data_IF_498902677530
#
_entry.id   IF_498902677530
#
_cell.length_a   1.000
_cell.length_b   1.000
_cell.length_c   1.000
_cell.angle_alpha   90.00
_cell.angle_beta   90.00
_cell.angle_gamma   90.00
#
_symmetry.space_group_name_H-M   'P 1'
#
loop_
_entity.id
_entity.type
_entity.pdbx_description
1 polymer ?
#
# COMPACT_ATOMS: atom_id res chain seq x y z
N UNK A 1 26.69 23.96 18.59
CA UNK A 1 25.64 23.05 17.86
C UNK A 1 26.49 22.62 17.24
N UNK A 2 27.29 21.72 16.79
CA UNK A 2 28.37 21.08 15.50
C UNK A 2 27.30 21.12 14.51
N UNK A 3 27.77 21.39 13.33
CA UNK A 3 27.32 21.26 11.86
C UNK A 3 27.64 20.21 11.09
N UNK A 4 27.09 18.90 10.94
CA UNK A 4 27.15 18.51 9.91
C UNK A 4 27.10 19.19 8.14
N UNK A 5 28.46 19.14 7.82
CA UNK A 5 28.18 19.54 6.50
C UNK A 5 28.99 18.54 5.73
N UNK A 6 27.82 17.94 4.83
CA UNK A 6 27.22 16.72 3.79
C UNK A 6 29.01 16.84 3.00
N UNK A 7 29.40 15.50 2.70
CA UNK A 7 30.49 15.14 2.15
C UNK A 7 30.53 14.77 0.83
N UNK A 8 31.33 15.05 -0.27
CA UNK A 8 31.03 14.80 -1.75
C UNK A 8 31.00 13.07 -1.83
N UNK A 9 30.81 12.29 -1.10
CA UNK A 9 30.41 10.72 -0.56
C UNK A 9 29.15 10.71 -0.68
N UNK A 10 28.70 12.09 0.39
CA UNK A 10 27.47 12.00 0.70
C UNK A 10 26.81 12.53 -0.40
N UNK A 11 26.79 13.24 -1.44
CA UNK A 11 26.69 14.15 -2.29
C UNK A 11 26.24 12.77 -3.31
N UNK A 12 27.57 12.15 -3.48
CA UNK A 12 27.24 10.96 -4.66
C UNK A 12 26.15 9.82 -4.39
N UNK A 13 26.28 9.46 -2.81
CA UNK A 13 24.57 8.57 -2.71
C UNK A 13 23.31 8.99 -2.48
N UNK A 14 23.50 10.39 -2.29
CA UNK A 14 22.15 11.25 -2.86
C UNK A 14 21.58 11.83 -3.72
N UNK A 15 22.37 11.73 -4.68
CA UNK A 15 22.16 11.79 -6.26
C UNK A 15 21.83 10.43 -7.01
N UNK A 16 22.67 9.36 -6.18
CA UNK A 16 21.64 7.88 -6.75
C UNK A 16 20.83 7.89 -6.33
N UNK A 17 20.38 7.87 -4.89
CA UNK A 17 18.70 7.75 -4.16
C UNK A 17 17.92 8.68 -4.85
N UNK A 18 18.48 9.32 -5.43
CA UNK A 18 17.52 10.71 -6.44
C UNK A 18 17.29 9.98 -7.57
N UNK A 19 18.20 9.81 -8.60
CA UNK A 19 17.77 8.81 -9.73
C UNK A 19 17.23 7.61 -9.88
N UNK A 20 17.15 7.05 -8.63
CA UNK A 20 16.71 5.51 -7.90
C UNK A 20 15.53 5.63 -8.00
N UNK A 21 14.57 7.05 -7.08
CA UNK A 21 13.17 6.83 -6.95
C UNK A 21 12.66 8.03 -7.27
N UNK A 22 13.12 9.20 -6.65
CA UNK A 22 12.58 10.80 -6.22
C UNK A 22 12.42 11.45 -8.37
N UNK A 23 13.61 10.90 -8.64
CA UNK A 23 13.29 11.46 -10.28
C UNK A 23 12.56 10.47 -11.21
N UNK A 24 12.25 8.60 -10.40
CA UNK A 24 11.52 8.18 -11.17
C UNK A 24 9.85 8.55 -11.49
N UNK A 25 9.81 8.11 -12.91
CA UNK A 25 8.04 8.53 -12.99
C UNK A 25 7.36 7.52 -12.27
N UNK A 26 7.90 6.09 -12.22
CA UNK A 26 7.17 4.98 -11.54
C UNK A 26 6.77 4.99 -10.08
N UNK A 27 7.74 5.98 -9.66
CA UNK A 27 8.05 6.38 -8.11
C UNK A 27 7.07 7.64 -8.00
N UNK A 28 6.97 8.21 -8.67
CA UNK A 28 6.09 10.47 -7.95
C UNK A 28 4.71 9.33 -8.54
N UNK A 29 4.65 8.67 -9.78
CA UNK A 29 3.17 8.74 -9.70
C UNK A 29 2.36 7.37 -10.20
N UNK A 30 3.41 6.29 -10.26
CA UNK A 30 2.27 5.05 -10.32
C UNK A 30 2.17 4.34 -11.28
N UNK A 31 1.76 3.43 -11.98
CA UNK A 31 0.82 2.61 -13.01
C UNK A 31 -0.29 2.91 -12.33
N UNK A 32 -1.24 3.52 -13.02
CA UNK A 32 -2.77 3.37 -12.72
C UNK A 32 -3.60 2.18 -13.58
N UNK A 33 -3.52 0.68 -13.26
CA UNK A 33 -4.03 0.02 -13.48
C UNK A 33 -5.59 -0.03 -13.70
N UNK A 34 -6.21 -0.69 -14.62
CA UNK A 34 -7.73 -0.48 -14.79
C UNK A 34 -8.31 -1.22 -13.77
N UNK A 35 -9.27 -0.44 -12.78
CA UNK A 35 -10.26 -0.84 -11.78
C UNK A 35 -11.26 -0.54 -11.84
N UNK A 36 -12.06 -1.85 -11.58
CA UNK A 36 -13.20 -1.77 -11.48
C UNK A 36 -14.33 -2.29 -10.45
N UNK A 37 -13.34 -1.90 -9.19
CA UNK A 37 -13.83 -2.03 -8.01
C UNK A 37 -12.84 -0.79 -6.95
N UNK A 38 -13.70 -0.27 -6.51
CA UNK A 38 -13.35 0.98 -5.52
C UNK A 38 -13.98 1.31 -4.23
N UNK A 39 -13.42 1.38 -3.24
CA UNK A 39 -13.48 1.73 -2.31
C UNK A 39 -12.76 2.57 -1.33
N UNK A 40 -13.24 3.27 -0.65
CA UNK A 40 -12.58 4.26 0.29
C UNK A 40 -13.20 5.07 1.37
N UNK A 41 -12.85 5.21 2.42
CA UNK A 41 -13.13 5.08 3.59
C UNK A 41 -11.83 5.85 4.54
N UNK A 42 -12.64 6.85 5.65
CA UNK A 42 -11.43 7.35 6.09
C UNK A 42 -11.74 7.03 7.77
N UNK A 43 -10.37 6.37 8.27
CA UNK A 43 -10.33 6.10 9.31
C UNK A 43 -9.59 7.15 9.90
N UNK A 44 -9.80 6.95 11.68
CA UNK A 44 -8.84 7.60 12.61
C UNK A 44 -7.45 7.86 12.66
N UNK A 45 -7.00 6.63 11.96
CA UNK A 45 -5.59 6.57 11.73
C UNK A 45 -5.42 7.06 10.12
N UNK A 46 -6.34 7.94 9.46
CA UNK A 46 -5.86 7.95 7.86
C UNK A 46 -6.96 7.33 6.92
N UNK A 47 -6.94 7.90 6.02
CA UNK A 47 -7.92 7.18 4.40
C UNK A 47 -6.77 6.43 4.43
N UNK A 48 -7.98 5.27 3.68
CA UNK A 48 -7.84 4.25 2.82
C UNK A 48 -8.34 4.42 1.68
N UNK A 49 -7.92 4.20 0.28
CA UNK A 49 -8.59 3.82 -0.90
C UNK A 49 -8.15 2.58 -1.52
N UNK A 50 -8.97 2.05 -1.80
CA UNK A 50 -8.10 0.40 -2.02
C UNK A 50 -9.25 0.43 -3.78
N UNK A 51 -8.31 -0.15 -4.54
CA UNK A 51 -8.53 -0.48 -5.76
C UNK A 51 -8.34 -1.78 -6.36
N UNK A 52 -9.59 -2.58 -6.77
CA UNK A 52 -9.32 -3.84 -6.79
C UNK A 52 -9.49 -3.91 -8.91
N UNK A 53 -8.51 -5.26 -9.57
CA UNK A 53 -9.56 -5.76 -10.93
C UNK A 53 -9.95 -6.43 -10.51
N UNK A 54 -11.09 -6.86 -10.44
CA UNK A 54 -11.59 -8.53 -10.66
C UNK A 54 -12.52 -8.51 -11.71
N UNK A 55 -11.93 -10.02 -11.69
CA UNK A 55 -12.46 -9.81 -13.21
C UNK A 55 -12.50 -12.14 -13.23
N UNK A 56 -14.11 -12.31 -13.30
CA UNK A 56 -14.39 -13.57 -13.36
C UNK A 56 -14.56 -14.09 -11.61
N UNK A 57 -14.48 -12.93 -10.83
CA UNK A 57 -14.61 -13.65 -9.25
C UNK A 57 -13.30 -13.18 -8.67
N UNK A 58 -12.02 -13.47 -9.32
CA UNK A 58 -10.76 -13.37 -8.62
C UNK A 58 -10.13 -11.97 -9.05
N UNK A 59 -9.63 -12.02 -8.03
CA UNK A 59 -8.35 -10.33 -8.04
C UNK A 59 -7.47 -10.24 -8.36
N UNK A 60 -7.13 -9.76 -9.87
CA UNK A 60 -6.26 -9.67 -10.61
C UNK A 60 -5.48 -8.44 -10.59
N UNK A 61 -5.62 -7.58 -10.23
CA UNK A 61 -4.75 -6.74 -9.69
C UNK A 61 -5.45 -5.48 -8.30
N UNK A 62 -4.26 -5.17 -7.13
CA UNK A 62 -4.68 -4.68 -5.87
C UNK A 62 -3.91 -3.15 -5.70
N UNK A 63 -4.76 -2.21 -5.56
CA UNK A 63 -3.63 -1.00 -4.95
C UNK A 63 -4.61 -0.40 -4.11
N UNK A 64 -3.43 0.17 -3.05
CA UNK A 64 -3.95 0.77 -1.49
C UNK A 64 -3.56 1.69 -1.49
N UNK A 65 -4.16 3.18 -1.63
CA UNK A 65 -3.74 4.40 -1.33
C UNK A 65 -4.08 5.07 -0.17
N UNK A 66 -3.29 5.78 0.24
CA UNK A 66 -4.16 6.04 1.11
C UNK A 66 -3.17 7.68 1.69
N UNK A 67 -3.05 7.99 3.37
CA UNK A 67 -2.25 8.85 3.79
C UNK A 67 -1.70 8.12 5.54
N UNK A 68 -2.09 7.07 5.42
CA UNK A 68 -2.04 6.09 6.61
C UNK A 68 -0.38 5.57 7.33
N UNK A 69 -0.96 6.38 8.15
CA UNK A 69 0.64 5.33 9.14
C UNK A 69 1.00 4.33 9.61
N UNK A 70 1.78 3.10 8.25
CA UNK A 70 2.46 1.86 8.51
C UNK A 70 3.61 2.11 8.66
N UNK A 71 4.06 0.99 9.30
CA UNK A 71 5.56 0.75 9.51
C UNK A 71 5.87 -0.69 8.02
N UNK A 72 4.81 -1.62 8.32
CA UNK A 72 4.77 -2.24 6.77
C UNK A 72 4.78 -2.05 5.86
N UNK A 73 5.33 -2.37 5.02
CA UNK A 73 5.07 -2.14 3.12
C UNK A 73 3.86 -2.53 2.67
N UNK A 74 2.77 -1.60 2.27
CA UNK A 74 1.98 -2.11 1.93
C UNK A 74 1.25 -3.06 0.57
N UNK A 75 2.64 -3.05 -0.13
CA UNK A 75 2.77 -3.76 -0.93
C UNK A 75 2.62 -5.98 -0.74
N UNK A 76 3.25 -5.57 0.66
CA UNK A 76 3.06 -6.97 0.68
C UNK A 76 1.22 -7.40 1.14
N UNK A 77 0.58 -6.62 1.12
CA UNK A 77 -1.03 -6.50 1.37
C UNK A 77 -1.35 -6.88 -0.13
N UNK A 78 -1.09 -5.91 -0.89
CA UNK A 78 -1.32 -6.39 -1.92
C UNK A 78 -1.14 -7.62 -2.83
N UNK A 79 0.07 -7.99 -2.42
CA UNK A 79 0.58 -9.16 -3.26
C UNK A 79 0.09 -10.26 -2.39
N UNK A 80 -0.64 -10.20 -1.60
CA UNK A 80 -1.84 -11.13 -0.73
C UNK A 80 -2.86 -11.61 -1.37
N UNK A 81 -3.20 -10.48 -1.43
CA UNK A 81 -4.77 -10.60 -2.46
C UNK A 81 -4.89 -10.76 -3.87
N UNK A 82 -3.65 -10.47 -4.55
CA UNK A 82 -3.84 -10.91 -5.67
C UNK A 82 -3.81 -12.36 -5.99
N UNK A 83 -4.74 -13.05 -7.20
CA UNK A 83 -4.60 -13.88 -7.08
C UNK A 83 -5.83 -14.89 -6.64
N UNK A 84 -6.31 -14.15 -5.62
CA UNK A 84 -7.47 -14.35 -4.71
C UNK A 84 -8.91 -14.12 -5.15
N UNK A 85 -10.13 -15.03 -4.58
CA UNK A 85 -11.26 -15.17 -4.73
C UNK A 85 -11.77 -13.77 -4.47
N UNK A 86 -12.51 -12.77 -4.94
CA UNK A 86 -13.38 -11.74 -4.18
C UNK A 86 -14.11 -12.25 -3.21
N UNK A 87 -14.52 -12.80 -2.55
CA UNK A 87 -15.43 -13.05 -1.76
C UNK A 87 -14.88 -12.87 -0.14
N UNK A 88 -15.71 -12.98 1.25
CA UNK A 88 -14.66 -12.11 2.53
C UNK A 88 -14.32 -13.31 2.81
N UNK A 89 -14.81 -14.87 2.91
CA UNK A 89 -14.12 -15.63 3.50
C UNK A 89 -12.66 -15.95 2.78
N UNK A 90 -12.48 -15.83 1.58
CA UNK A 90 -11.21 -16.08 1.58
C UNK A 90 -10.54 -14.84 1.63
N UNK A 91 -10.65 -13.48 1.88
CA UNK A 91 -10.24 -12.47 1.97
C UNK A 91 -9.50 -12.38 3.55
N UNK A 92 -10.68 -12.63 4.43
CA UNK A 92 -10.02 -13.07 5.59
C UNK A 92 -9.43 -14.24 6.25
N UNK A 93 -9.51 -15.09 5.32
CA UNK A 93 -8.36 -16.33 5.70
C UNK A 93 -6.60 -15.63 4.89
N UNK A 94 -7.13 -15.18 4.18
CA UNK A 94 -5.21 -14.83 3.24
C UNK A 94 -4.99 -13.38 4.46
N UNK A 95 -5.65 -12.61 5.36
CA UNK A 95 -5.38 -12.09 5.97
C UNK A 95 -5.42 -12.42 7.20
N UNK A 96 -5.65 -13.64 7.95
CA UNK A 96 -5.58 -13.59 9.04
C UNK A 96 -3.72 -14.06 9.95
N UNK A 97 -2.76 -14.75 9.37
CA UNK A 97 -1.83 -13.92 10.36
C UNK A 97 -0.91 -12.55 10.05
N UNK A 98 -1.55 -11.76 9.26
CA UNK A 98 -1.47 -10.52 9.39
C UNK A 98 -1.74 -9.67 10.68
N UNK A 99 -0.63 -8.77 11.00
CA UNK A 99 -0.66 -7.80 11.96
C UNK A 99 -1.13 -6.06 11.25
N UNK A 100 -2.85 -6.26 10.67
CA UNK A 100 -2.81 -5.35 10.46
C UNK A 100 -2.83 -3.90 10.70
N UNK A 101 -2.39 -3.84 11.99
CA UNK A 101 -1.71 -2.56 12.64
C UNK A 101 -0.66 -1.69 12.53
N UNK A 102 0.25 -2.82 11.78
CA UNK A 102 1.14 -3.06 11.85
C UNK A 102 1.21 -2.03 10.35
N UNK A 103 0.39 -2.29 9.28
CA UNK A 103 0.25 -1.35 8.30
C UNK A 103 -0.62 -0.23 7.73
N UNK A 104 -1.82 -0.60 8.63
CA UNK A 104 -2.20 0.95 8.82
C UNK A 104 -2.41 1.53 9.86
N UNK A 105 -1.67 1.48 11.24
CA UNK A 105 -2.26 2.10 12.24
C UNK A 105 -3.18 1.77 13.02
N UNK A 106 -3.76 1.89 13.41
CA UNK A 106 -5.01 2.09 14.31
C UNK A 106 -6.56 1.80 13.43
N UNK A 107 -5.84 0.61 12.74
CA UNK A 107 -6.97 -0.21 11.90
C UNK A 107 -7.25 -1.44 11.82
N UNK A 108 -7.97 -2.34 12.31
CA UNK A 108 -8.43 -3.63 12.25
C UNK A 108 -8.69 -4.96 10.90
N UNK A 109 -8.80 -6.11 11.59
CA UNK A 109 -8.51 -6.66 10.17
C UNK A 109 -10.59 -6.72 9.59
N UNK A 110 -10.77 -6.44 10.94
CA UNK A 110 -12.42 -6.73 10.45
C UNK A 110 -13.15 -4.48 9.68
N UNK A 111 -11.77 -4.14 10.20
CA UNK A 111 -12.38 -2.56 9.38
C UNK A 111 -12.12 -2.51 8.13
N UNK A 112 -11.22 -3.07 8.15
CA UNK A 112 -10.13 -3.50 6.16
C UNK A 112 -11.09 -4.61 5.78
N UNK A 113 -11.70 -5.48 6.25
CA UNK A 113 -12.88 -6.57 5.59
C UNK A 113 -14.38 -5.42 5.40
N UNK A 114 -14.58 -4.45 5.94
CA UNK A 114 -15.60 -3.45 5.83
C UNK A 114 -15.35 -2.99 5.22
N UNK A 115 -13.84 -2.28 4.71
CA UNK A 115 -13.64 -1.15 3.72
C UNK A 115 -13.87 -2.31 2.41
N UNK A 116 -13.51 -3.31 2.46
CA UNK A 116 -13.53 -4.19 0.70
C UNK A 116 -14.96 -4.32 0.53
N UNK A 117 -16.05 -4.13 1.68
CA UNK A 117 -17.56 -5.02 1.13
C UNK A 117 -18.62 -3.90 1.68
#
# INVERSE_FOLDING_TARGET
MPQYRLTEKDWEKIHEISRDRYQKWEWNYGRSPKFNLQHSKRFPAGSIDLRLEVKKGMIQDCKIFGDFFGVGDIADIEKRLIGQQYDRKTISDVLENMDMRHYFGNVSKEDFLDLIY
#
